data_IF_699359433360
#
_entry.id   IF_699359433360
#
_cell.length_a   1.000
_cell.length_b   1.000
_cell.length_c   1.000
_cell.angle_alpha   90.00
_cell.angle_beta   90.00
_cell.angle_gamma   90.00
#
_symmetry.space_group_name_H-M   'P 1'
#
loop_
_entity.id
_entity.type
_entity.pdbx_description
1 polymer ?
#
# COMPACT_ATOMS: atom_id res chain seq x y z
N UNK A 1 -11.73 5.60 9.38
CA UNK A 1 -12.62 5.32 9.93
C UNK A 1 -12.97 3.80 10.21
N UNK A 2 -13.01 3.41 11.43
CA UNK A 2 -13.29 2.16 11.83
C UNK A 2 -14.86 1.74 11.86
N UNK A 3 -14.85 0.48 11.96
CA UNK A 3 -16.67 -0.08 11.38
C UNK A 3 -16.79 -1.40 12.86
N UNK A 4 -17.35 -1.53 13.84
CA UNK A 4 -17.55 -2.87 14.53
C UNK A 4 -18.96 -3.17 14.00
N UNK A 5 -19.08 -4.62 14.51
CA UNK A 5 -20.40 -5.38 14.28
C UNK A 5 -20.58 -5.57 15.70
N UNK A 6 -21.64 -5.11 16.51
CA UNK A 6 -21.83 -6.17 17.63
C UNK A 6 -23.18 -6.48 17.94
N UNK A 7 -23.17 -7.91 18.55
CA UNK A 7 -24.17 -8.58 18.98
C UNK A 7 -24.14 -8.97 20.19
N UNK A 8 -25.50 -8.44 20.89
CA UNK A 8 -25.53 -8.22 22.60
C UNK A 8 -24.14 -7.45 23.07
N UNK A 9 -23.88 -5.86 22.58
CA UNK A 9 -22.93 -5.48 23.33
C UNK A 9 -21.28 -5.89 22.99
N UNK A 10 -21.11 -7.44 22.48
CA UNK A 10 -19.86 -7.74 21.99
C UNK A 10 -19.44 -7.29 20.65
N UNK A 11 -18.08 -7.27 20.69
CA UNK A 11 -17.78 -7.28 19.25
C UNK A 11 -17.22 -8.45 18.90
N UNK A 12 -18.00 -8.26 17.45
CA UNK A 12 -18.05 -9.69 16.61
C UNK A 12 -17.17 -9.86 15.49
N UNK A 13 -16.95 -8.71 14.85
CA UNK A 13 -16.25 -8.44 13.48
C UNK A 13 -15.93 -6.73 13.64
N UNK A 14 -15.03 -6.37 12.69
CA UNK A 14 -14.64 -5.02 12.72
C UNK A 14 -14.07 -4.99 11.31
N UNK A 15 -14.11 -3.21 10.79
CA UNK A 15 -13.85 -3.15 9.64
C UNK A 15 -12.81 -1.64 9.66
N UNK A 16 -12.21 -1.40 8.66
CA UNK A 16 -11.73 -0.19 8.41
C UNK A 16 -11.79 -0.04 7.02
N UNK A 17 -11.85 1.50 6.71
CA UNK A 17 -12.18 2.33 5.18
C UNK A 17 -10.87 3.19 5.80
N UNK A 18 -9.81 3.59 4.75
CA UNK A 18 -9.19 4.85 4.82
C UNK A 18 -9.40 5.54 3.78
N UNK A 19 -9.21 6.39 3.22
CA UNK A 19 -8.79 7.37 2.34
C UNK A 19 -7.44 7.73 1.56
N UNK A 20 -7.19 7.19 0.61
CA UNK A 20 -6.10 6.97 -0.09
C UNK A 20 -5.67 8.61 -0.57
N UNK A 21 -4.57 8.73 -1.19
CA UNK A 21 -4.08 10.03 -1.85
C UNK A 21 -4.80 10.32 -3.33
N UNK A 22 -5.49 9.52 -3.57
CA UNK A 22 -6.13 9.93 -5.05
C UNK A 22 -7.98 9.87 -4.19
N UNK A 23 -8.15 9.98 -3.29
CA UNK A 23 -9.29 10.41 -2.86
C UNK A 23 -10.08 8.97 -2.76
N UNK A 24 -9.74 8.02 -2.99
CA UNK A 24 -10.37 6.38 -3.22
C UNK A 24 -10.59 6.04 -1.93
N UNK A 25 -11.12 5.29 -1.65
CA UNK A 25 -11.48 4.10 -0.52
C UNK A 25 -10.85 3.09 -0.43
N UNK A 26 -9.80 2.64 0.09
CA UNK A 26 -8.99 1.30 0.58
C UNK A 26 -10.24 0.82 2.09
N UNK A 27 -10.56 -0.56 1.91
CA UNK A 27 -11.13 -1.00 2.56
C UNK A 27 -10.13 -2.44 3.29
N UNK A 28 -9.92 -2.14 4.17
CA UNK A 28 -8.87 -3.30 5.53
C UNK A 28 -9.72 -3.62 6.25
N UNK A 29 -8.68 -4.32 7.13
CA UNK A 29 -9.10 -5.01 8.02
C UNK A 29 -10.35 -5.90 8.67
N UNK A 30 -11.29 -6.40 7.34
CA UNK A 30 -12.48 -6.77 7.64
C UNK A 30 -11.74 -8.15 8.56
N UNK A 31 -12.20 -8.68 9.23
CA UNK A 31 -12.56 -9.53 10.71
C UNK A 31 -13.84 -10.12 10.92
N UNK A 32 -13.65 -11.20 11.17
CA UNK A 32 -14.99 -12.07 11.59
C UNK A 32 -15.01 -12.68 12.59
N UNK A 33 -15.54 -12.86 14.15
CA UNK A 33 -15.32 -13.78 14.80
C UNK A 33 -15.59 -15.41 14.63
N UNK A 34 -14.75 -16.37 14.80
CA UNK A 34 -15.14 -17.46 14.08
C UNK A 34 -16.90 -18.04 14.60
N UNK A 35 -17.11 -17.61 15.65
CA UNK A 35 -18.49 -18.48 15.51
C UNK A 35 -19.68 -17.20 14.96
N UNK A 36 -18.91 -16.32 14.54
CA UNK A 36 -20.28 -15.64 14.03
C UNK A 36 -19.94 -15.42 12.26
N UNK A 37 -19.44 -16.43 11.73
CA UNK A 37 -18.72 -16.30 10.54
C UNK A 37 -19.78 -17.07 9.71
N UNK A 38 -20.12 -16.41 8.52
CA UNK A 38 -21.06 -17.46 7.71
C UNK A 38 -22.58 -16.53 8.09
N UNK A 39 -22.79 -15.67 9.31
CA UNK A 39 -23.99 -15.37 9.79
C UNK A 39 -24.29 -13.66 9.07
N UNK A 40 -23.63 -13.41 7.95
CA UNK A 40 -23.96 -12.47 7.17
C UNK A 40 -23.29 -10.77 7.79
N UNK A 41 -22.46 -10.93 9.26
CA UNK A 41 -21.68 -9.93 9.70
C UNK A 41 -20.55 -9.00 8.43
N UNK A 42 -20.15 -10.08 8.22
CA UNK A 42 -18.92 -9.71 6.56
C UNK A 42 -19.88 -9.06 5.84
N UNK A 43 -20.95 -8.82 5.39
CA UNK A 43 -21.79 -8.53 4.29
C UNK A 43 -22.13 -7.07 5.11
N UNK A 44 -23.22 -7.51 6.49
CA UNK A 44 -23.08 -5.53 7.32
C UNK A 44 -21.90 -4.94 7.15
N UNK A 45 -20.75 -5.25 7.41
CA UNK A 45 -19.68 -4.76 7.26
C UNK A 45 -19.49 -3.83 6.17
N UNK A 46 -19.48 -4.83 5.00
CA UNK A 46 -19.31 -4.37 3.40
C UNK A 46 -20.42 -3.04 3.41
N UNK A 47 -21.42 -3.54 3.58
CA UNK A 47 -22.79 -2.21 2.93
C UNK A 47 -22.09 -0.97 3.78
N UNK A 48 -21.78 -1.03 4.97
CA UNK A 48 -21.06 -0.08 5.74
C UNK A 48 -19.97 0.59 5.14
N UNK A 49 -19.12 0.13 4.62
CA UNK A 49 -18.35 0.09 3.27
C UNK A 49 -18.44 1.27 2.40
N UNK A 50 -19.64 0.75 1.84
CA UNK A 50 -20.43 1.48 0.62
C UNK A 50 -21.23 2.69 0.82
N UNK A 51 -21.43 2.72 2.30
CA UNK A 51 -22.32 3.72 2.73
C UNK A 51 -21.55 5.17 3.14
N UNK A 52 -20.13 4.90 3.45
CA UNK A 52 -19.01 5.91 3.94
C UNK A 52 -18.05 6.17 2.67
N UNK A 53 -18.06 4.74 1.75
CA UNK A 53 -16.99 5.41 0.61
C UNK A 53 -18.45 6.37 -0.16
N UNK A 54 -19.25 6.61 0.01
CA UNK A 54 -20.50 7.24 -0.92
C UNK A 54 -20.39 8.61 -0.16
N UNK A 55 -20.41 8.49 0.93
CA UNK A 55 -20.06 9.94 1.82
C UNK A 55 -19.48 10.44 2.14
N UNK A 56 -17.97 10.00 1.52
CA UNK A 56 -16.78 10.67 1.38
C UNK A 56 -16.42 10.94 0.32
N UNK A 57 -17.52 10.55 -1.22
CA UNK A 57 -17.60 10.55 -2.23
C UNK A 57 -16.15 10.33 -3.04
N UNK A 58 -15.93 8.97 -2.61
CA UNK A 58 -14.76 8.34 -2.75
C UNK A 58 -14.98 7.61 -4.67
N UNK A 59 -13.75 8.41 -5.38
CA UNK A 59 -14.00 7.85 -7.05
C UNK A 59 -14.04 6.31 -7.48
N UNK A 60 -13.45 5.75 -6.77
CA UNK A 60 -12.95 4.16 -6.64
C UNK A 60 -13.12 3.61 -4.95
N UNK A 61 -13.36 2.15 -4.86
CA UNK A 61 -13.31 1.13 -3.97
C UNK A 61 -12.46 0.33 -4.35
N UNK A 62 -11.06 0.37 -3.25
CA UNK A 62 -10.51 -0.58 -3.55
C UNK A 62 -10.10 -1.60 -1.83
N UNK A 63 -9.32 -2.86 -2.14
CA UNK A 63 -9.15 -3.87 -1.14
C UNK A 63 -7.78 -4.95 -1.65
N UNK A 64 -7.39 -5.09 -0.64
CA UNK A 64 -6.42 -6.54 -0.65
C UNK A 64 -6.79 -7.78 -0.58
N UNK A 65 -6.03 -8.60 -0.86
CA UNK A 65 -6.59 -9.75 -0.57
C UNK A 65 -5.52 -11.22 -0.71
N UNK A 66 -5.31 -11.75 -0.12
CA UNK A 66 -4.31 -12.94 -0.82
C UNK A 66 -5.27 -13.76 -1.89
N UNK A 67 -4.89 -14.32 -2.92
CA UNK A 67 -4.71 -14.94 -3.79
C UNK A 67 -5.97 -16.18 -3.66
N UNK A 68 -5.29 -17.04 -2.24
CA UNK A 68 -5.99 -17.80 -2.07
C UNK A 68 -7.10 -17.79 -0.57
N UNK A 69 -7.66 -16.59 -0.65
CA UNK A 69 -8.65 -15.93 0.39
C UNK A 69 -9.61 -16.07 -0.58
N UNK A 70 -10.54 -17.67 -1.16
CA UNK A 70 -11.57 -17.33 -1.89
C UNK A 70 -12.63 -16.87 -1.03
N UNK A 71 -12.93 -16.58 0.40
CA UNK A 71 -13.90 -15.99 1.18
C UNK A 71 -14.53 -14.86 0.86
N UNK A 72 -12.71 -14.19 1.06
CA UNK A 72 -12.87 -13.05 1.16
C UNK A 72 -13.16 -12.28 0.12
N UNK A 73 -12.62 -12.54 -1.45
CA UNK A 73 -12.67 -12.53 -2.92
C UNK A 73 -14.29 -12.92 -3.31
N UNK A 74 -14.85 -13.81 -3.02
CA UNK A 74 -16.37 -13.90 -3.49
C UNK A 74 -17.19 -12.55 -2.64
N UNK A 75 -17.13 -12.18 -1.26
CA UNK A 75 -17.18 -11.24 -0.62
C UNK A 75 -17.42 -10.21 -1.42
N UNK A 76 -15.81 -9.91 -1.68
CA UNK A 76 -15.55 -8.20 -2.48
C UNK A 76 -16.58 -8.57 -3.68
N UNK A 77 -16.52 -9.72 -4.60
CA UNK A 77 -17.08 -9.91 -5.80
C UNK A 77 -18.45 -9.63 -5.73
N UNK A 78 -19.26 -10.15 -4.78
CA UNK A 78 -20.64 -9.82 -4.50
C UNK A 78 -21.10 -8.26 -4.30
N UNK A 79 -20.01 -8.12 -3.34
CA UNK A 79 -20.43 -6.23 -3.36
C UNK A 79 -19.40 -5.77 -4.73
N UNK A 80 -19.71 -6.02 -5.92
CA UNK A 80 -19.55 -5.30 -7.14
C UNK A 80 -17.85 -4.98 -7.66
N UNK A 81 -17.33 -5.28 -6.48
CA UNK A 81 -15.70 -5.40 -6.99
C UNK A 81 -15.43 -6.05 -7.73
N UNK A 82 -14.34 -5.61 -8.76
CA UNK A 82 -13.55 -6.54 -9.65
C UNK A 82 -12.45 -7.00 -9.26
N UNK A 83 -11.94 -8.21 -9.78
CA UNK A 83 -10.67 -8.89 -9.60
C UNK A 83 -9.60 -7.88 -10.16
N UNK A 84 -8.23 -7.20 -9.47
CA UNK A 84 -7.76 -6.58 -10.33
C UNK A 84 -6.60 -7.66 -10.25
N UNK A 85 -5.32 -6.75 -11.06
CA UNK A 85 -3.71 -7.42 -10.91
C UNK A 85 -3.34 -8.31 -9.61
N UNK A 86 -2.45 -9.22 -10.21
CA UNK A 86 -2.02 -10.16 -8.93
C UNK A 86 -0.27 -9.59 -9.10
N UNK A 87 0.00 -9.46 -7.83
CA UNK A 87 1.23 -9.10 -6.99
C UNK A 87 2.00 -10.53 -6.26
N UNK A 88 3.08 -10.75 -6.82
CA UNK A 88 3.99 -11.16 -6.11
C UNK A 88 5.24 -10.56 -4.85
N UNK A 89 4.58 -10.98 -3.59
CA UNK A 89 5.42 -10.60 -2.99
C UNK A 89 6.74 -10.94 -2.42
N UNK A 90 8.01 -10.11 -2.17
CA UNK A 90 9.14 -10.82 -1.95
C UNK A 90 10.10 -9.80 -0.90
N UNK A 91 10.89 -10.34 0.29
CA UNK A 91 11.28 -10.24 1.37
C UNK A 91 12.56 -9.95 1.14
N UNK A 92 13.51 -9.06 1.72
CA UNK A 92 14.85 -9.39 1.77
C UNK A 92 15.36 -8.91 3.16
N UNK A 93 15.80 -9.85 4.21
CA UNK A 93 16.36 -9.56 5.43
C UNK A 93 17.88 -8.56 4.96
N UNK A 94 17.94 -7.50 5.69
CA UNK A 94 18.75 -6.51 5.47
C UNK A 94 19.89 -7.27 6.66
N UNK A 95 19.49 -8.23 7.79
CA UNK A 95 20.79 -8.60 8.70
C UNK A 95 22.54 -8.34 8.43
N UNK A 96 22.28 -9.09 7.44
CA UNK A 96 23.84 -9.07 7.00
C UNK A 96 23.75 -8.73 5.30
N UNK A 97 23.42 -8.11 4.95
CA UNK A 97 23.81 -7.43 3.81
C UNK A 97 24.58 -5.84 3.98
N UNK A 98 26.16 -5.83 3.08
CA UNK A 98 26.89 -5.10 3.20
C UNK A 98 26.21 -3.73 2.29
N UNK A 99 26.57 -2.68 3.15
CA UNK A 99 26.08 -1.20 2.54
C UNK A 99 27.04 -0.36 3.16
N UNK A 100 27.11 0.84 2.14
CA UNK A 100 27.94 1.71 2.18
C UNK A 100 27.36 3.49 1.87
N UNK A 101 27.88 4.42 3.47
CA UNK A 101 27.17 5.36 2.91
C UNK A 101 27.67 6.11 1.44
N UNK A 102 28.44 5.83 0.32
CA UNK A 102 28.59 6.04 -0.78
C UNK A 102 26.79 5.92 -1.66
N UNK A 103 26.64 4.70 -1.54
CA UNK A 103 25.12 4.23 -1.93
C UNK A 103 24.16 5.59 -1.65
N UNK A 104 24.26 6.18 -0.54
CA UNK A 104 23.05 7.34 -0.49
C UNK A 104 23.28 8.64 -1.31
N UNK A 105 24.57 9.23 -1.96
CA UNK A 105 24.82 9.64 -2.46
C UNK A 105 24.31 10.16 -3.50
N UNK A 106 23.69 11.57 -3.95
CA UNK A 106 22.76 12.17 -5.34
C UNK A 106 21.41 11.98 -5.13
N UNK A 107 20.82 10.87 -4.03
CA UNK A 107 19.40 10.83 -3.65
C UNK A 107 18.53 11.83 -2.78
N UNK A 108 17.43 12.50 -2.88
CA UNK A 108 16.87 13.77 -2.12
C UNK A 108 15.70 13.00 -2.04
N UNK A 109 14.80 13.27 -1.62
CA UNK A 109 13.45 13.48 -1.47
C UNK A 109 13.01 14.38 -1.98
N UNK A 110 12.30 13.75 -2.80
CA UNK A 110 11.56 14.36 -4.54
C UNK A 110 10.80 15.52 -3.93
N UNK A 111 10.31 16.42 -4.72
CA UNK A 111 8.96 17.00 -4.45
C UNK A 111 7.79 16.88 -4.96
N UNK A 112 6.57 16.87 -5.27
CA UNK A 112 5.04 16.43 -6.06
C UNK A 112 5.44 16.56 -7.53
N UNK A 113 6.11 17.53 -7.71
CA UNK A 113 6.31 17.67 -9.24
C UNK A 113 7.16 16.95 -9.96
N UNK A 114 8.42 16.49 -9.32
CA UNK A 114 9.86 15.79 -9.32
C UNK A 114 9.05 13.68 -9.12
N UNK A 115 7.92 13.57 -8.32
CA UNK A 115 7.62 12.51 -8.39
C UNK A 115 6.16 12.39 -9.49
N UNK A 116 5.89 13.70 -10.11
CA UNK A 116 4.73 13.10 -11.15
C UNK A 116 5.20 12.82 -12.35
N UNK A 117 6.99 13.97 -12.64
CA UNK A 117 7.65 13.51 -14.16
C UNK A 117 8.41 11.87 -13.87
N UNK A 118 8.59 11.48 -12.90
CA UNK A 118 9.42 10.34 -12.72
C UNK A 118 8.55 9.12 -12.68
N UNK A 119 7.56 8.93 -12.20
CA UNK A 119 6.90 8.23 -11.53
C UNK A 119 5.84 7.86 -12.40
N UNK A 120 4.67 8.76 -12.66
CA UNK A 120 3.97 8.45 -13.79
C UNK A 120 4.23 7.57 -14.93
N UNK A 121 5.27 7.91 -15.84
CA UNK A 121 5.55 6.95 -16.85
C UNK A 121 5.44 5.62 -16.60
N UNK A 122 6.07 4.92 -15.27
CA UNK A 122 5.81 3.76 -14.36
C UNK A 122 4.50 2.95 -14.46
N UNK A 123 3.32 3.91 -14.69
CA UNK A 123 1.95 3.38 -14.78
C UNK A 123 1.92 1.70 -14.99
N UNK A 124 2.28 1.72 -16.38
CA UNK A 124 1.79 0.40 -17.15
C UNK A 124 2.95 -0.44 -16.38
N UNK A 125 4.30 -0.35 -16.42
CA UNK A 125 5.25 -1.28 -16.08
C UNK A 125 4.63 -1.77 -14.21
N UNK A 126 4.34 -0.71 -13.97
CA UNK A 126 3.94 -0.94 -12.26
C UNK A 126 2.22 -1.58 -12.32
N UNK A 127 2.01 -2.14 -13.46
CA UNK A 127 0.72 -2.87 -13.70
C UNK A 127 -0.65 -1.90 -12.82
N UNK A 128 -0.19 -0.46 -12.93
CA UNK A 128 -1.04 0.78 -12.66
C UNK A 128 -1.43 1.10 -11.20
N UNK A 129 -0.73 0.38 -10.59
CA UNK A 129 -0.13 0.68 -9.21
C UNK A 129 1.07 0.49 -8.29
N UNK A 130 1.10 1.18 -7.36
CA UNK A 130 2.42 1.42 -6.20
C UNK A 130 1.95 0.99 -4.97
N UNK A 131 2.69 -0.01 -4.65
CA UNK A 131 2.09 -0.91 -3.10
C UNK A 131 3.06 -0.18 -2.16
N UNK A 132 2.59 -0.13 -1.07
CA UNK A 132 3.26 0.03 0.58
C UNK A 132 2.62 -0.70 1.77
N UNK A 133 2.98 -1.39 1.95
CA UNK A 133 2.35 -2.25 3.08
C UNK A 133 0.61 -3.30 2.43
N UNK A 134 1.21 -4.02 1.52
CA UNK A 134 0.18 -4.23 0.63
C UNK A 134 -1.06 -3.14 0.42
N UNK A 135 -0.80 -1.95 0.58
CA UNK A 135 -1.97 -0.84 0.14
C UNK A 135 -1.89 -0.64 -1.06
N UNK A 136 -2.63 -0.78 -2.24
CA UNK A 136 -2.16 -0.53 -3.59
C UNK A 136 -3.05 0.83 -4.13
N UNK A 137 -1.85 2.08 -4.28
CA UNK A 137 -2.34 3.34 -4.67
C UNK A 137 -2.35 3.42 -6.54
N UNK A 138 -3.39 3.74 -6.70
CA UNK A 138 -3.32 4.11 -8.56
C UNK A 138 -1.89 5.07 -8.49
N UNK A 139 -1.68 4.66 -9.53
CA UNK A 139 -0.64 5.39 -10.18
C UNK A 139 -1.01 6.65 -11.04
N UNK A 140 -1.33 7.83 -10.51
CA UNK A 140 -2.30 8.97 -11.00
C UNK A 140 -1.15 10.60 -9.93
N UNK A 141 -1.43 11.73 -10.10
CA UNK A 141 -1.25 13.03 -10.14
C UNK A 141 -0.95 13.03 -8.76
N UNK A 142 -2.55 12.73 -8.23
CA UNK A 142 -2.48 12.74 -6.47
C UNK A 142 -2.30 11.93 -5.93
N UNK A 143 -1.83 10.68 -5.89
CA UNK A 143 -0.86 9.67 -5.67
C UNK A 143 1.14 9.85 -5.61
N UNK A 144 1.30 10.11 -6.27
CA UNK A 144 2.39 10.92 -6.50
C UNK A 144 3.06 11.96 -5.52
N UNK A 145 1.84 13.14 -5.80
CA UNK A 145 2.46 14.35 -4.80
C UNK A 145 1.89 13.78 -3.31
N UNK A 146 1.11 13.03 -2.92
CA UNK A 146 0.49 12.27 -1.64
C UNK A 146 1.85 11.62 -1.35
N UNK A 147 2.42 10.65 -1.94
CA UNK A 147 3.70 10.26 -1.74
C UNK A 147 4.91 11.27 -1.55
N UNK A 148 4.74 11.68 -2.27
CA UNK A 148 6.74 12.55 -1.68
C UNK A 148 5.87 13.68 -0.67
N UNK A 149 4.89 14.46 -0.55
CA UNK A 149 4.81 14.62 0.83
C UNK A 149 4.22 14.02 1.81
N UNK A 150 4.22 12.42 2.40
CA UNK A 150 4.69 11.23 3.07
C UNK A 150 6.54 11.27 3.19
N UNK A 151 7.19 11.91 2.10
CA UNK A 151 8.79 11.74 2.31
C UNK A 151 8.87 9.93 1.47
N UNK A 152 7.91 9.66 1.06
CA UNK A 152 8.16 8.19 0.40
C UNK A 152 8.79 8.41 -0.85
N UNK A 153 9.35 9.38 -1.73
CA UNK A 153 9.85 9.43 -2.81
C UNK A 153 11.01 10.03 -2.99
N UNK A 154 12.51 9.43 -3.32
CA UNK A 154 13.26 9.63 -3.17
C UNK A 154 13.71 9.55 -4.74
N UNK A 155 14.67 10.65 -4.89
CA UNK A 155 15.01 10.89 -6.43
C UNK A 155 16.63 11.11 -6.79
N UNK A 156 17.27 10.98 -7.64
CA UNK A 156 18.81 10.87 -8.13
C UNK A 156 19.01 11.38 -9.66
N UNK A 157 18.45 12.68 -10.16
CA UNK A 157 18.57 12.59 -11.79
C UNK A 157 17.50 12.08 -12.07
N UNK A 158 17.18 10.87 -12.96
CA UNK A 158 16.75 10.41 -13.69
C UNK A 158 16.22 8.79 -13.27
N UNK A 159 16.78 8.79 -12.01
CA UNK A 159 16.29 7.74 -11.48
C UNK A 159 15.40 8.13 -10.01
N UNK A 160 14.65 7.28 -9.49
CA UNK A 160 13.50 7.61 -8.39
C UNK A 160 12.81 5.96 -7.91
N UNK A 161 12.55 6.09 -7.01
CA UNK A 161 11.69 4.68 -6.06
C UNK A 161 10.93 5.66 -4.54
N UNK A 162 9.82 4.97 -4.90
CA UNK A 162 8.96 4.71 -3.42
C UNK A 162 9.29 4.08 -3.00
N UNK A 163 9.94 4.55 -1.63
CA UNK A 163 10.36 3.90 -0.13
C UNK A 163 9.66 4.29 1.03
N UNK A 164 9.58 3.17 1.67
CA UNK A 164 8.41 3.97 2.96
C UNK A 164 8.04 2.95 3.45
N UNK A 165 7.04 3.26 4.77
CA UNK A 165 6.23 2.55 5.30
C UNK A 165 4.60 2.89 5.89
N UNK A 166 3.98 2.29 5.74
CA UNK A 166 2.39 2.69 6.28
C UNK A 166 2.39 2.65 7.93
N UNK A 167 2.97 0.80 8.15
CA UNK A 167 2.92 0.18 9.20
C UNK A 167 4.19 -0.37 9.74
N UNK A 168 4.50 -0.46 11.29
CA UNK A 168 5.94 -0.54 11.66
C UNK A 168 6.94 -0.08 10.75
N UNK A 169 7.42 0.84 10.63
CA UNK A 169 8.02 1.91 9.87
C UNK A 169 9.69 1.65 10.36
N UNK A 170 10.00 0.99 11.63
CA UNK A 170 11.46 0.77 12.43
C UNK A 170 11.48 -0.68 11.76
N UNK A 171 10.87 -1.36 11.69
CA UNK A 171 10.97 -3.09 11.21
C UNK A 171 10.98 -3.37 9.27
N UNK A 172 10.26 -2.64 8.77
CA UNK A 172 10.08 -3.43 7.33
C UNK A 172 10.01 -1.52 6.78
N UNK A 173 10.26 -1.69 5.54
CA UNK A 173 9.95 -0.53 4.29
C UNK A 173 9.57 -1.65 3.32
N UNK A 174 8.81 -0.75 2.46
CA UNK A 174 8.52 -1.17 0.89
C UNK A 174 8.90 -0.49 0.06
N UNK A 175 9.31 -1.07 -0.87
CA UNK A 175 9.73 -0.28 -2.27
C UNK A 175 8.58 -0.58 -3.17
N UNK A 176 7.42 0.37 -2.98
CA UNK A 176 6.90 0.86 -4.42
C UNK A 176 6.92 0.83 -5.72
N UNK A 177 8.03 0.90 -6.12
CA UNK A 177 8.37 1.61 -7.16
C UNK A 177 9.56 1.69 -7.60
N UNK A 178 10.31 1.49 -8.92
CA UNK A 178 11.71 2.08 -9.40
C UNK A 178 11.57 2.29 -10.15
N UNK A 179 12.31 3.61 -10.93
CA UNK A 179 12.01 4.08 -12.11
C UNK A 179 13.91 4.21 -12.40
N UNK A 180 14.11 4.01 -13.86
CA UNK A 180 15.87 4.20 -14.14
C UNK A 180 16.39 3.19 -13.33
N UNK A 181 17.55 3.35 -13.02
CA UNK A 181 18.69 2.47 -12.64
C UNK A 181 18.59 1.43 -12.09
N UNK A 182 17.73 -0.04 -11.88
CA UNK A 182 17.76 -0.91 -10.61
C UNK A 182 18.76 -1.14 -9.55
N UNK A 183 19.75 -1.34 -10.27
CA UNK A 183 20.89 -1.74 -9.19
C UNK A 183 21.65 -0.61 -8.21
N UNK A 184 21.31 1.01 -8.83
CA UNK A 184 21.29 2.20 -7.77
C UNK A 184 20.72 2.46 -7.19
N UNK A 185 19.23 2.00 -7.61
CA UNK A 185 17.92 2.28 -6.55
C UNK A 185 17.66 1.36 -5.51
N UNK A 186 18.29 0.28 -5.82
CA UNK A 186 18.75 -0.81 -4.87
C UNK A 186 19.62 -0.82 -3.99
N UNK A 187 20.72 -0.41 -4.18
CA UNK A 187 21.54 -0.19 -3.62
C UNK A 187 21.69 1.39 -2.65
N UNK A 188 20.81 2.03 -3.13
CA UNK A 188 20.11 3.47 -2.40
C UNK A 188 19.25 2.79 -0.80
N UNK A 189 18.23 1.90 -1.55
CA UNK A 189 17.30 1.41 -0.57
C UNK A 189 17.61 0.61 0.23
N UNK A 190 18.77 -0.27 0.01
CA UNK A 190 19.69 -1.05 1.35
C UNK A 190 20.13 -0.47 2.01
N UNK A 191 21.21 0.90 1.47
CA UNK A 191 21.40 1.87 1.84
C UNK A 191 20.55 2.86 3.22
N UNK A 192 19.92 3.60 2.95
CA UNK A 192 18.99 3.80 3.66
C UNK A 192 18.11 3.12 4.91
N UNK A 193 17.59 1.91 4.26
CA UNK A 193 16.83 1.67 5.40
C UNK A 193 18.00 0.97 6.36
N UNK A 194 19.22 0.70 5.92
CA UNK A 194 20.11 0.02 7.38
C UNK A 194 20.56 1.40 8.18
N UNK A 195 20.97 2.43 7.03
CA UNK A 195 21.11 3.79 8.17
C UNK A 195 19.84 4.52 9.26
N UNK A 196 18.56 3.44 9.07
CA UNK A 196 17.94 4.01 9.88
C UNK A 196 17.48 2.37 11.25
N UNK A 197 18.30 1.84 11.00
CA UNK A 197 17.98 0.76 11.79
C UNK A 197 16.43 -0.06 11.49
N UNK A 198 16.19 -0.36 9.46
CA UNK A 198 15.29 -0.85 9.48
C UNK A 198 15.80 -2.77 8.96
N UNK A 199 14.91 -3.78 9.72
CA UNK A 199 15.19 -5.28 9.23
C UNK A 199 15.30 -5.25 7.86
N UNK A 200 13.89 -4.78 7.10
CA UNK A 200 13.74 -5.73 6.16
C UNK A 200 13.40 -4.48 5.31
N UNK A 201 13.59 -5.17 3.77
CA UNK A 201 13.10 -4.04 2.58
C UNK A 201 11.82 -5.57 1.83
N UNK A 202 11.07 -4.97 1.70
CA UNK A 202 9.68 -5.78 1.20
C UNK A 202 9.21 -5.16 -0.60
N UNK A 203 9.06 -5.90 -1.01
CA UNK A 203 8.46 -5.71 -2.55
C UNK A 203 7.40 -6.43 -3.28
N UNK A 204 6.40 -6.05 -3.98
CA UNK A 204 5.06 -6.37 -4.87
C UNK A 204 5.59 -6.03 -6.37
#
# INVERSE_FOLDING_TARGET
EFTLALVEDKVVGMGKLTVLFDGSAWLELLRVHPDFQRQGVGAKIYTRYLEQATAFRCPAIRMYTGAKNIPSAALAQKNGLHRGPEFCSMTLNLQNIPWEKEHLQGFCLANGQQAQELLLPMKEQAGGFFSINHTFYAVNPATCKGMAAAGWVYCAGENALVLGARFQPEKVWHIGAIAGDLEKNLRFAIARAAQCGVEQLSFH
#
